data_IF_450394446715
#
_entry.id   IF_450394446715
#
_cell.length_a   1.000
_cell.length_b   1.000
_cell.length_c   1.000
_cell.angle_alpha   90.00
_cell.angle_beta   90.00
_cell.angle_gamma   90.00
#
_symmetry.space_group_name_H-M   'P 1'
#
loop_
_entity.id
_entity.type
_entity.pdbx_description
1 polymer ?
#
# COMPACT_ATOMS: atom_id res chain seq x y z
N UNK A 1 26.63 4.15 14.36
CA UNK A 1 25.25 5.18 14.15
C UNK A 1 24.72 4.28 13.13
N UNK A 2 23.38 4.12 13.58
CA UNK A 2 22.64 3.46 12.77
C UNK A 2 21.38 4.01 12.39
N UNK A 3 20.84 4.05 11.29
CA UNK A 3 19.34 4.56 10.45
C UNK A 3 18.54 3.68 10.41
N UNK A 4 17.33 3.52 10.99
CA UNK A 4 16.23 2.77 10.13
C UNK A 4 15.42 3.53 9.24
N UNK A 5 14.93 2.87 8.30
CA UNK A 5 14.16 3.49 7.63
C UNK A 5 12.12 2.61 7.38
N UNK A 6 11.15 2.71 7.50
CA UNK A 6 10.33 2.35 7.33
C UNK A 6 9.44 2.76 6.31
N UNK A 7 9.05 2.09 5.21
CA UNK A 7 7.93 2.46 4.31
C UNK A 7 7.05 1.45 4.27
N UNK A 8 5.62 2.12 4.08
CA UNK A 8 4.42 1.89 3.70
C UNK A 8 4.45 1.33 2.12
N UNK A 9 3.70 0.73 1.71
CA UNK A 9 3.09 0.58 -0.09
C UNK A 9 2.35 1.41 -0.45
N UNK A 10 2.68 1.42 -1.94
CA UNK A 10 1.53 2.18 -2.07
C UNK A 10 0.34 2.44 -2.46
N UNK A 11 -0.22 3.70 -2.88
CA UNK A 11 -2.24 3.21 -2.73
C UNK A 11 -2.45 1.60 -3.87
N UNK A 12 -2.89 1.06 -3.46
CA UNK A 12 -3.57 0.10 -3.61
C UNK A 12 -5.28 0.17 -4.54
N UNK A 13 -5.81 -0.66 -4.56
CA UNK A 13 -7.32 -0.68 -5.91
C UNK A 13 -8.22 -0.24 -4.29
N UNK A 14 -8.03 -1.25 -3.82
CA UNK A 14 -8.74 -0.77 -2.65
C UNK A 14 -8.82 0.19 -1.68
N UNK A 15 -7.76 0.66 -1.62
CA UNK A 15 -7.54 2.55 -0.99
C UNK A 15 -8.22 3.02 -1.87
N UNK A 16 -8.29 3.25 -3.14
CA UNK A 16 -8.64 4.11 -4.03
C UNK A 16 -10.06 4.04 -3.96
N UNK A 17 -11.07 2.77 -3.36
CA UNK A 17 -12.36 2.67 -3.32
C UNK A 17 -12.51 2.83 -2.09
N UNK A 18 -12.06 2.90 -1.35
CA UNK A 18 -11.97 3.05 0.09
C UNK A 18 -12.61 1.91 0.69
N UNK A 19 -12.48 0.72 0.97
CA UNK A 19 -12.33 -0.87 0.91
C UNK A 19 -11.53 -1.23 1.32
N UNK A 20 -11.99 -1.61 3.39
CA UNK A 20 -10.85 -2.46 3.47
C UNK A 20 -10.05 -3.82 3.54
N UNK A 21 -8.67 -3.66 3.14
CA UNK A 21 -8.31 -4.76 2.89
C UNK A 21 -8.17 -5.98 3.71
N UNK A 22 -7.47 -5.90 4.51
CA UNK A 22 -7.42 -6.92 5.33
C UNK A 22 -6.15 -7.77 4.85
N UNK A 23 -6.66 -8.85 5.00
CA UNK A 23 -5.61 -10.33 4.35
C UNK A 23 -5.69 -10.65 2.66
N UNK A 24 -6.66 -9.83 2.35
CA UNK A 24 -6.98 -9.68 0.82
C UNK A 24 -5.58 -9.19 0.01
N UNK A 25 -5.36 -10.21 -1.14
CA UNK A 25 -4.00 -9.89 -2.23
C UNK A 25 -4.69 -9.18 -3.14
N UNK A 26 -4.12 -7.42 -2.87
CA UNK A 26 -4.59 -6.63 -4.00
C UNK A 26 -3.59 -6.00 -4.54
N UNK A 27 -3.50 -5.66 -6.19
CA UNK A 27 -2.61 -5.45 -6.51
C UNK A 27 -2.70 -3.59 -6.25
N UNK A 28 -1.82 -3.07 -6.31
CA UNK A 28 -1.22 -1.43 -7.03
C UNK A 28 -1.46 -0.73 -7.90
N UNK A 29 -2.57 0.56 -7.41
CA UNK A 29 -2.66 1.30 -8.85
C UNK A 29 -1.60 1.95 -9.58
N UNK A 30 -1.84 2.47 -10.94
CA UNK A 30 -0.99 3.10 -11.41
C UNK A 30 -0.01 4.60 -10.69
N UNK A 31 -0.87 5.03 -9.72
CA UNK A 31 -0.47 5.90 -8.89
C UNK A 31 0.68 5.42 -7.40
N UNK A 32 0.20 3.95 -7.03
CA UNK A 32 1.01 3.32 -6.69
C UNK A 32 2.38 2.44 -6.57
N UNK A 33 2.49 2.19 -7.69
CA UNK A 33 3.69 2.00 -8.55
C UNK A 33 5.09 2.90 -8.85
#
# INVERSE_FOLDING_TARGET
MHKLVLLRHGQSEWNLENRFTGWADVDLTAQGM
#
